data_IF_904581168902
#
_entry.id   IF_904581168902
#
_cell.length_a   1.000
_cell.length_b   1.000
_cell.length_c   1.000
_cell.angle_alpha   90.00
_cell.angle_beta   90.00
_cell.angle_gamma   90.00
#
_symmetry.space_group_name_H-M   'P 1'
#
loop_
_entity.id
_entity.type
_entity.pdbx_description
1 polymer ?
#
# COMPACT_ATOMS: atom_id res chain seq x y z
N UNK A 1 -3.31 15.54 7.89
CA UNK A 1 -2.57 15.66 8.80
C UNK A 1 -1.47 16.51 8.66
N UNK A 2 -0.98 16.82 7.52
CA UNK A 2 0.31 17.96 7.56
C UNK A 2 0.24 19.30 7.81
N UNK A 3 -0.49 19.93 6.84
CA UNK A 3 -0.58 21.05 6.88
C UNK A 3 -0.81 21.66 8.32
N UNK A 4 -1.40 20.80 9.30
CA UNK A 4 -1.60 21.20 10.48
C UNK A 4 -0.54 21.06 11.12
N UNK A 5 0.75 20.64 11.16
CA UNK A 5 1.92 20.53 11.70
C UNK A 5 2.71 21.98 11.44
N UNK A 6 2.28 22.90 10.48
CA UNK A 6 2.80 24.07 10.22
C UNK A 6 2.28 25.06 11.45
N UNK A 7 1.13 25.13 12.17
CA UNK A 7 0.62 25.98 13.24
C UNK A 7 1.07 24.91 14.78
N UNK A 8 1.27 23.66 14.59
CA UNK A 8 1.23 23.15 15.71
C UNK A 8 2.64 23.33 15.98
N UNK A 9 3.11 22.90 17.40
CA UNK A 9 4.24 22.44 18.22
C UNK A 9 5.55 22.15 17.33
N UNK A 10 6.48 22.53 16.61
CA UNK A 10 7.30 21.95 16.21
C UNK A 10 7.93 20.67 16.53
N UNK A 11 8.47 20.47 17.50
CA UNK A 11 9.38 19.33 18.29
C UNK A 11 8.05 18.50 17.92
N UNK A 12 7.29 18.59 18.71
CA UNK A 12 6.30 18.05 19.36
C UNK A 12 5.77 17.01 17.69
N UNK A 13 5.61 17.79 17.28
CA UNK A 13 4.92 17.07 15.81
C UNK A 13 5.95 16.45 14.98
N UNK A 14 7.43 16.45 15.12
CA UNK A 14 8.64 16.13 14.15
C UNK A 14 8.84 14.16 14.98
N UNK A 15 8.84 14.57 16.08
CA UNK A 15 8.48 13.05 17.07
C UNK A 15 7.33 12.53 16.80
N UNK A 16 5.97 12.62 17.23
CA UNK A 16 5.02 12.20 16.46
C UNK A 16 5.33 11.38 14.97
N UNK A 17 5.41 12.15 13.76
CA UNK A 17 5.65 12.06 12.26
C UNK A 17 6.68 11.33 12.05
N UNK A 18 7.72 11.17 12.69
CA UNK A 18 9.04 10.31 12.91
C UNK A 18 8.54 8.82 13.09
N UNK A 19 7.96 8.25 14.19
CA UNK A 19 7.02 7.39 14.52
C UNK A 19 6.15 6.88 13.44
N UNK A 20 5.48 7.91 13.11
CA UNK A 20 4.04 7.39 12.18
C UNK A 20 4.95 6.53 11.15
N UNK A 21 6.47 7.61 10.31
CA UNK A 21 6.66 7.70 9.34
C UNK A 21 7.32 6.21 9.51
N UNK A 22 7.97 5.42 10.23
CA UNK A 22 8.98 4.40 10.76
C UNK A 22 7.91 3.13 10.33
N UNK A 23 6.83 3.30 11.75
CA UNK A 23 5.69 2.50 11.28
C UNK A 23 4.78 2.18 10.10
N UNK A 24 4.99 3.37 9.56
CA UNK A 24 4.43 3.09 7.86
C UNK A 24 5.03 2.28 6.75
N UNK A 25 6.12 2.94 7.11
CA UNK A 25 7.75 1.91 6.18
C UNK A 25 7.63 0.34 6.51
N UNK A 26 7.35 -0.06 7.87
CA UNK A 26 7.49 -1.08 8.17
C UNK A 26 6.31 -1.63 7.21
N UNK A 27 5.07 -1.44 7.72
CA UNK A 27 3.39 -1.87 6.94
C UNK A 27 3.98 -1.93 5.25
N UNK A 28 4.32 -0.80 5.10
CA UNK A 28 5.01 -0.56 3.80
C UNK A 28 4.97 -1.62 2.87
N UNK A 29 6.38 -2.42 4.04
CA UNK A 29 7.30 -3.27 3.45
C UNK A 29 6.37 -4.83 3.23
N UNK A 30 5.91 -5.28 4.39
CA UNK A 30 4.79 -6.22 4.75
C UNK A 30 3.97 -6.48 3.40
N UNK A 31 3.08 -4.91 2.93
CA UNK A 31 2.38 -4.98 2.03
C UNK A 31 2.86 -5.27 0.42
N UNK A 32 4.35 -4.96 0.42
CA UNK A 32 4.81 -5.28 -0.64
C UNK A 32 5.28 -6.87 -0.96
N UNK A 33 5.33 -7.15 0.38
CA UNK A 33 5.75 -8.79 0.36
C UNK A 33 4.98 -9.85 -0.12
N UNK A 34 3.83 -9.09 0.56
CA UNK A 34 2.41 -9.79 0.77
C UNK A 34 2.00 -9.66 -1.13
N UNK A 35 2.22 -8.37 -1.44
CA UNK A 35 1.47 -8.21 -2.90
C UNK A 35 2.40 -9.23 -4.22
N UNK A 36 3.58 -9.05 -3.48
CA UNK A 36 4.69 -10.21 -4.65
C UNK A 36 4.41 -11.42 -4.53
N UNK A 37 3.74 -12.68 -3.45
CA UNK A 37 3.40 -13.72 -3.12
C UNK A 37 1.80 -14.10 -3.59
N UNK A 38 1.55 -12.93 -3.58
CA UNK A 38 -0.02 -13.12 -4.72
C UNK A 38 -0.10 -12.82 -6.13
N UNK A 39 1.02 -12.22 -6.60
CA UNK A 39 0.87 -12.06 -8.14
C UNK A 39 0.98 -13.59 -8.76
N UNK A 40 1.43 -14.45 -8.40
CA UNK A 40 1.54 -15.82 -8.95
C UNK A 40 0.53 -16.18 -9.04
N UNK A 41 -0.63 -16.04 -7.82
CA UNK A 41 -1.66 -16.49 -8.21
C UNK A 41 -2.92 -16.12 -8.75
N UNK A 42 -2.78 -14.61 -8.99
CA UNK A 42 -4.12 -14.07 -9.75
C UNK A 42 -3.86 -14.51 -11.14
N UNK A 43 -5.77 -14.89 -11.20
CA UNK A 43 -5.73 -14.56 -12.66
C UNK A 43 -5.79 -13.84 -13.70
N UNK A 44 -4.50 -13.76 -14.76
CA UNK A 44 -4.29 -12.53 -15.31
C UNK A 44 -5.79 -12.34 -16.29
N UNK A 45 -6.02 -10.49 -16.30
CA UNK A 45 -6.65 -10.45 -17.86
C UNK A 45 -6.12 -8.79 -18.18
N UNK A 46 -6.26 -8.54 -19.29
CA UNK A 46 -6.04 -7.12 -19.47
C UNK A 46 -6.26 -6.06 -18.47
N UNK A 47 -7.51 -5.91 -17.97
CA UNK A 47 -7.75 -4.97 -17.15
C UNK A 47 -7.61 -5.02 -15.25
N UNK A 48 -7.33 -6.58 -15.36
CA UNK A 48 -6.37 -6.40 -13.88
C UNK A 48 -5.00 -6.23 -14.12
N UNK A 49 -4.58 -6.49 -15.21
CA UNK A 49 -2.62 -6.40 -15.68
C UNK A 49 -2.62 -4.91 -15.50
N UNK A 50 -3.09 -4.32 -16.20
CA UNK A 50 -3.12 -2.84 -16.41
C UNK A 50 -3.19 -2.08 -14.86
N UNK A 51 -4.20 -2.25 -14.10
CA UNK A 51 -4.76 -1.76 -12.65
C UNK A 51 -3.67 -1.79 -11.68
N UNK A 52 -3.03 -3.40 -11.74
CA UNK A 52 -2.23 -4.00 -11.14
C UNK A 52 -1.10 -3.54 -11.04
N UNK A 53 -0.36 -2.83 -12.29
CA UNK A 53 0.50 -2.22 -13.12
C UNK A 53 1.14 -0.71 -12.40
N UNK A 54 -0.56 -0.21 -12.37
CA UNK A 54 -0.31 1.30 -11.69
C UNK A 54 -0.42 1.33 -10.16
N UNK A 55 -1.23 0.36 -9.78
CA UNK A 55 -0.90 -0.21 -8.16
C UNK A 55 0.42 -0.08 -7.38
N UNK A 56 1.37 -1.30 -8.50
CA UNK A 56 2.64 -1.62 -8.41
C UNK A 56 3.46 -0.22 -8.26
N UNK A 57 3.19 0.46 -9.95
CA UNK A 57 4.20 1.34 -9.93
C UNK A 57 4.17 2.47 -8.60
N UNK A 58 3.02 2.75 -7.97
CA UNK A 58 2.56 4.01 -7.37
C UNK A 58 2.75 3.22 -5.87
N UNK A 59 2.77 2.10 -5.66
CA UNK A 59 3.40 1.66 -4.32
C UNK A 59 4.92 2.35 -4.34
N UNK A 60 5.67 1.66 -5.52
CA UNK A 60 7.14 2.29 -5.03
C UNK A 60 7.28 3.43 -5.12
N UNK A 61 6.72 4.77 -5.78
CA UNK A 61 6.96 5.77 -5.72
C UNK A 61 6.76 6.53 -3.92
N UNK A 62 5.48 5.61 -3.75
CA UNK A 62 4.86 6.43 -2.39
C UNK A 62 6.38 5.74 -1.24
N UNK A 63 6.86 4.80 -1.78
CA UNK A 63 7.94 4.00 -0.79
C UNK A 63 8.82 4.44 -0.54
N UNK A 64 9.45 5.48 -2.19
CA UNK A 64 10.61 6.09 -2.15
C UNK A 64 10.63 7.71 -2.00
N UNK A 65 9.14 7.99 -2.02
CA UNK A 65 8.97 9.35 -1.00
C UNK A 65 9.16 9.65 0.52
N UNK A 66 8.40 8.59 0.63
CA UNK A 66 8.66 8.30 2.30
C UNK A 66 10.11 7.86 3.44
N UNK A 67 11.04 6.93 2.14
CA UNK A 67 11.76 6.73 2.79
C UNK A 67 13.02 8.07 2.70
N UNK A 68 12.72 9.21 1.37
CA UNK A 68 13.70 9.70 1.41
C UNK A 68 13.20 11.04 2.74
N UNK A 69 12.04 11.08 2.77
CA UNK A 69 11.17 12.18 3.81
C UNK A 69 11.28 11.31 5.59
N UNK A 70 11.72 10.62 5.53
CA UNK A 70 11.90 10.02 7.11
C UNK A 70 13.24 9.99 7.09
N UNK A 71 14.07 9.90 5.86
CA UNK A 71 15.77 10.16 6.24
C UNK A 71 16.00 11.65 6.42
N UNK A 72 15.52 12.21 5.78
CA UNK A 72 15.15 13.24 5.74
C UNK A 72 15.05 14.67 7.22
N UNK A 73 14.04 13.79 7.75
CA UNK A 73 13.28 14.08 9.36
C UNK A 73 14.69 13.91 10.30
N UNK A 74 14.49 12.52 10.10
CA UNK A 74 16.08 11.64 10.83
C UNK A 74 17.30 12.58 11.19
N UNK A 75 17.26 12.93 9.88
CA UNK A 75 19.24 13.91 9.77
C UNK A 75 19.19 15.40 10.16
N UNK A 76 17.86 15.83 9.58
CA UNK A 76 17.50 17.29 9.93
C UNK A 76 16.49 17.53 10.74
N UNK A 77 16.40 16.86 12.06
CA UNK A 77 15.30 16.96 12.44
C UNK A 77 15.38 18.28 14.19
N UNK A 78 16.88 18.23 14.29
CA UNK A 78 17.42 19.78 15.03
C UNK A 78 18.01 20.74 14.43
N UNK A 79 18.12 20.80 13.44
CA UNK A 79 18.49 22.20 11.76
C UNK A 79 17.48 22.73 10.97
N UNK A 80 16.58 21.76 11.08
CA UNK A 80 15.65 22.28 9.75
C UNK A 80 15.03 23.85 10.37
N UNK A 81 15.44 24.79 9.00
CA UNK A 81 14.78 25.84 8.51
C UNK A 81 13.66 25.74 8.44
N UNK A 82 12.65 26.90 8.84
CA UNK A 82 11.15 27.51 8.39
C UNK A 82 10.61 26.73 7.33
N UNK A 83 11.61 27.39 6.14
CA UNK A 83 11.07 27.02 4.88
C UNK A 83 11.61 25.31 4.14
N UNK A 84 12.42 24.94 4.69
CA UNK A 84 12.95 23.59 4.85
C UNK A 84 11.71 22.62 5.38
N UNK A 85 11.29 23.07 6.59
CA UNK A 85 10.20 22.80 7.69
C UNK A 85 8.63 22.49 6.42
N UNK A 86 8.42 23.68 5.80
CA UNK A 86 7.16 24.11 4.86
C UNK A 86 7.01 23.04 3.88
N UNK A 87 8.12 23.15 2.82
CA UNK A 87 8.48 22.17 1.85
C UNK A 87 8.37 20.44 2.35
N UNK A 88 8.93 20.20 3.01
CA UNK A 88 8.51 18.91 4.04
C UNK A 88 7.38 18.42 4.62
N UNK A 89 6.79 19.30 4.75
CA UNK A 89 5.12 19.06 5.38
C UNK A 89 4.37 19.06 3.87
N UNK A 90 4.62 20.24 3.01
CA UNK A 90 3.92 19.61 2.02
C UNK A 90 4.28 18.30 1.38
N UNK A 91 5.55 18.07 1.27
CA UNK A 91 5.94 17.06 0.38
C UNK A 91 5.20 15.56 1.08
N UNK A 92 5.02 15.69 2.68
CA UNK A 92 4.70 14.89 3.30
C UNK A 92 2.67 14.71 2.97
N UNK A 93 2.42 15.86 2.84
CA UNK A 93 1.01 15.99 2.63
C UNK A 93 0.30 15.65 1.66
N UNK A 94 1.28 15.67 0.20
CA UNK A 94 1.11 15.31 -0.89
C UNK A 94 1.33 13.61 -1.18
N UNK A 95 2.47 12.83 -0.24
CA UNK A 95 2.67 11.63 0.10
C UNK A 95 1.08 11.05 0.22
N UNK A 96 0.72 11.55 1.97
CA UNK A 96 -0.59 11.39 2.09
C UNK A 96 -1.62 10.91 1.01
N UNK A 97 -2.19 12.12 0.79
CA UNK A 97 -3.10 11.96 -0.26
C UNK A 97 -2.62 10.58 -1.75
N UNK A 98 -1.36 10.32 -1.94
CA UNK A 98 -1.25 9.25 -2.62
C UNK A 98 -1.42 8.10 -2.05
N UNK A 99 -0.87 7.61 -0.38
CA UNK A 99 -1.79 6.40 -0.01
C UNK A 99 -3.01 6.59 0.06
N UNK A 100 -3.40 7.33 0.14
CA UNK A 100 -5.38 7.30 -0.06
C UNK A 100 -5.92 7.07 -1.39
N UNK A 101 -5.21 7.59 -2.30
CA UNK A 101 -5.86 6.99 -3.81
C UNK A 101 -5.40 5.28 -3.96
N UNK A 102 -3.72 5.08 -3.45
CA UNK A 102 -3.36 3.65 -3.46
C UNK A 102 -4.47 2.70 -3.00
N UNK A 103 -5.05 3.17 -1.87
CA UNK A 103 -6.49 2.08 -1.28
C UNK A 103 -6.99 2.24 -2.28
N UNK A 104 -7.83 3.38 -2.86
CA UNK A 104 -8.42 3.31 -3.79
C UNK A 104 -8.29 2.29 -5.16
N UNK A 105 -7.04 2.39 -5.56
CA UNK A 105 -6.42 0.90 -6.61
C UNK A 105 -6.73 -0.24 -5.87
N UNK A 106 -6.22 -0.21 -4.75
CA UNK A 106 -6.45 -1.69 -4.17
C UNK A 106 -7.63 -2.12 -3.96
N UNK A 107 -8.31 -1.17 -3.22
CA UNK A 107 -9.79 -1.71 -3.45
C UNK A 107 -10.23 -1.80 -4.32
N UNK A 108 -10.14 -1.37 -6.05
CA UNK A 108 -10.50 -1.84 -7.32
C UNK A 108 -10.03 -2.85 -7.76
N UNK A 109 -8.82 -2.97 -7.04
CA UNK A 109 -8.35 -4.50 -7.82
C UNK A 109 -9.07 -5.86 -7.03
N UNK A 110 -9.47 -5.85 -5.88
CA UNK A 110 -10.66 -6.77 -4.79
C UNK A 110 -11.41 -6.50 -5.15
N UNK A 111 -12.39 -5.44 -4.74
CA UNK A 111 -14.07 -5.55 -4.97
C UNK A 111 -14.53 -5.60 -6.51
N UNK A 112 -13.82 -4.84 -7.64
CA UNK A 112 -14.43 -4.79 -8.76
C UNK A 112 -14.14 -6.03 -9.71
N UNK A 113 -12.50 -6.13 -9.43
CA UNK A 113 -11.50 -7.35 -10.49
C UNK A 113 -12.28 -8.59 -9.81
N UNK A 114 -12.21 -8.84 -8.55
CA UNK A 114 -12.44 -9.70 -7.89
C UNK A 114 -10.47 -10.62 -7.58
N UNK A 115 -9.52 -9.77 -7.64
CA UNK A 115 -8.17 -10.05 -7.23
C UNK A 115 -8.57 -10.74 -5.95
N UNK A 116 -8.00 -11.68 -5.56
CA UNK A 116 -8.23 -12.39 -4.20
C UNK A 116 -9.09 -13.28 -3.43
N UNK A 117 -10.35 -13.22 -4.19
CA UNK A 117 -11.18 -13.47 -3.90
C UNK A 117 -11.97 -14.57 -5.01
N UNK A 118 -12.15 -14.48 -6.52
CA UNK A 118 -12.28 -15.14 -7.46
C UNK A 118 -11.47 -16.54 -6.95
N UNK A 119 -9.87 -16.58 -7.30
CA UNK A 119 -9.01 -17.72 -7.62
C UNK A 119 -9.80 -18.41 -5.75
N UNK A 120 -10.63 -18.33 -4.49
CA UNK A 120 -10.96 -19.29 -3.90
C UNK A 120 -12.17 -19.44 -4.03
N UNK A 121 -13.17 -19.14 -5.24
CA UNK A 121 -14.43 -19.55 -5.62
C UNK A 121 -13.92 -20.71 -6.24
N UNK A 122 -13.62 -20.53 -7.61
CA UNK A 122 -12.87 -21.22 -8.67
C UNK A 122 -12.10 -22.93 -8.40
N UNK A 123 -11.56 -22.58 -6.81
CA UNK A 123 -10.67 -23.54 -5.94
C UNK A 123 -11.62 -24.60 -5.28
N UNK A 124 -13.07 -23.57 -4.36
CA UNK A 124 -13.71 -24.24 -3.88
C UNK A 124 -14.65 -25.24 -4.74
N UNK A 125 -14.94 -24.84 -5.92
CA UNK A 125 -15.81 -25.38 -6.95
C UNK A 125 -15.16 -26.31 -7.73
N UNK A 126 -13.88 -26.52 -7.69
CA UNK A 126 -12.90 -27.79 -8.29
C UNK A 126 -13.32 -28.70 -7.61
N UNK A 127 -12.90 -28.10 -6.06
CA UNK A 127 -12.91 -29.52 -5.30
C UNK A 127 -13.90 -30.05 -4.73
N UNK A 128 -15.31 -29.25 -4.73
CA UNK A 128 -16.54 -29.72 -4.99
C UNK A 128 -16.83 -30.67 -6.32
N UNK A 129 -16.60 -30.31 -7.50
CA UNK A 129 -16.71 -31.36 -8.08
C UNK A 129 -15.97 -32.57 -8.02
N UNK A 130 -14.56 -32.51 -7.47
CA UNK A 130 -13.81 -33.96 -7.73
C UNK A 130 -14.56 -34.51 -6.59
N UNK A 131 -14.94 -33.79 -5.47
CA UNK A 131 -15.85 -34.98 -4.90
C UNK A 131 -17.25 -35.42 -5.19
N UNK A 132 -17.51 -34.92 -6.02
CA UNK A 132 -18.73 -35.34 -6.70
C UNK A 132 -18.03 -36.56 -7.84
N UNK A 133 -17.03 -36.08 -8.08
CA UNK A 133 -16.86 -37.48 -9.22
C UNK A 133 -16.41 -38.40 -8.00
N UNK A 134 -15.67 -38.46 -7.27
CA UNK A 134 -15.02 -39.71 -6.12
C UNK A 134 -16.37 -40.23 -5.36
N UNK A 135 -17.32 -39.51 -5.33
CA UNK A 135 -18.54 -40.12 -4.93
C UNK A 135 -19.07 -41.08 -5.42
N UNK A 136 -19.67 -40.30 -7.04
CA UNK A 136 -20.17 -41.17 -8.35
C UNK A 136 -19.11 -42.49 -8.42
N UNK A 137 -18.09 -42.59 -8.61
CA UNK A 137 -17.32 -43.72 -9.31
C UNK A 137 -17.08 -44.87 -7.68
N UNK A 138 -17.54 -44.73 -6.62
CA UNK A 138 -18.00 -45.90 -5.39
C UNK A 138 -19.00 -46.80 -5.65
N UNK A 139 -20.03 -46.84 -6.65
CA UNK A 139 -20.43 -47.69 -7.12
C UNK A 139 -20.67 -48.59 -8.37
#
# INVERSE_FOLDING_TARGET
MGLVGIFYRRGLFKEIVLWQCVVSLFFLFLAIISGYSDEERIIRSLPVDELMAVHKKNSYIITVLFLILTSWLVLRKRAMKTVEYASWVVFLTIGGVSVIYQGVLGSKLVYREGVGVKPVELAKSKAAEKLKQEANINY
#
